data_IF_301525874176
#
_entry.id   IF_301525874176
#
_cell.length_a   1.000
_cell.length_b   1.000
_cell.length_c   1.000
_cell.angle_alpha   90.00
_cell.angle_beta   90.00
_cell.angle_gamma   90.00
#
_symmetry.space_group_name_H-M   'P 1'
#
loop_
_entity.id
_entity.type
_entity.pdbx_description
1 polymer ?
#
# COMPACT_ATOMS: atom_id res chain seq x y z
N UNK A 1 7.36 -16.86 16.91
CA UNK A 1 7.52 -15.66 16.71
C UNK A 1 8.76 -15.72 15.81
N UNK A 2 7.78 -15.43 14.23
CA UNK A 2 8.53 -14.83 13.27
C UNK A 2 9.10 -13.32 13.08
N UNK A 3 10.84 -12.83 12.93
CA UNK A 3 10.61 -11.48 12.94
C UNK A 3 11.17 -11.58 11.53
N UNK A 4 10.02 -10.25 11.25
CA UNK A 4 10.22 -9.54 9.76
C UNK A 4 11.22 -8.51 9.84
N UNK A 5 12.02 -8.59 8.79
CA UNK A 5 13.21 -8.08 8.75
C UNK A 5 13.63 -6.74 7.43
N UNK A 6 13.47 -5.72 7.78
CA UNK A 6 13.76 -4.14 7.06
C UNK A 6 14.95 -3.75 6.99
N UNK A 7 15.38 -3.50 5.34
CA UNK A 7 16.47 -3.11 5.32
C UNK A 7 16.27 -1.24 4.89
N UNK A 8 16.72 -0.68 5.89
CA UNK A 8 16.73 1.13 5.87
C UNK A 8 17.80 1.71 5.90
N UNK A 9 17.95 2.33 5.09
CA UNK A 9 19.50 3.22 4.78
C UNK A 9 19.68 3.94 5.66
N UNK A 10 20.64 3.85 6.54
CA UNK A 10 21.69 4.55 8.01
C UNK A 10 21.60 6.11 7.31
N UNK A 11 21.54 6.91 8.60
CA UNK A 11 22.42 8.36 8.16
C UNK A 11 23.82 7.76 8.84
N UNK A 12 24.57 7.36 7.81
CA UNK A 12 26.18 7.16 8.17
C UNK A 12 27.30 8.55 8.00
N UNK A 13 28.42 8.78 8.89
CA UNK A 13 29.08 10.04 8.88
C UNK A 13 30.11 9.46 7.76
N UNK A 14 30.40 10.45 7.00
CA UNK A 14 31.05 10.32 5.72
C UNK A 14 32.66 10.26 6.02
N UNK A 15 33.25 8.63 5.56
CA UNK A 15 34.37 8.74 5.81
C UNK A 15 34.81 8.45 3.59
N UNK A 16 35.73 9.52 3.55
CA UNK A 16 35.70 9.33 2.12
C UNK A 16 37.23 8.49 1.51
N UNK A 17 36.30 7.33 0.91
CA UNK A 17 36.52 6.41 0.41
C UNK A 17 36.94 6.36 -1.62
N UNK A 18 38.25 6.90 -2.11
CA UNK A 18 38.11 7.42 -3.12
C UNK A 18 38.72 5.70 -4.02
N UNK A 19 37.58 5.49 -4.77
CA UNK A 19 37.23 3.96 -5.45
C UNK A 19 37.91 4.19 -6.95
N UNK A 20 39.35 3.92 -7.27
CA UNK A 20 39.66 3.72 -8.56
C UNK A 20 39.28 2.85 -9.18
N UNK A 21 38.53 3.09 -10.50
CA UNK A 21 37.63 2.38 -11.39
C UNK A 21 38.92 2.19 -12.59
N UNK A 22 39.75 0.78 -12.80
CA UNK A 22 39.98 0.28 -14.10
C UNK A 22 39.08 0.16 -14.75
N UNK A 23 39.25 0.61 -15.55
CA UNK A 23 37.87 0.15 -17.23
C UNK A 23 39.20 -0.18 -18.29
N UNK A 24 38.32 -2.10 -18.09
CA UNK A 24 39.10 -2.74 -19.38
C UNK A 24 38.07 -2.75 -20.81
N UNK A 25 38.72 -1.78 -22.07
CA UNK A 25 37.97 -2.01 -22.88
C UNK A 25 38.63 -3.09 -23.63
N UNK A 26 37.99 -4.05 -24.27
CA UNK A 26 38.69 -5.39 -25.24
C UNK A 26 37.56 -5.09 -26.57
N UNK A 27 38.41 -4.81 -27.63
CA UNK A 27 37.92 -4.26 -29.08
C UNK A 27 37.27 -5.58 -29.46
N UNK A 28 37.12 -5.51 -30.90
CA UNK A 28 36.89 -6.00 -32.12
C UNK A 28 35.55 -6.97 -32.29
N UNK A 29 34.87 -6.84 -33.15
CA UNK A 29 35.28 -6.58 -34.51
C UNK A 29 34.35 -5.97 -35.99
N UNK A 30 34.40 -5.44 -37.16
CA UNK A 30 34.35 -4.83 -38.06
C UNK A 30 33.98 -5.99 -38.95
N UNK A 31 33.05 -5.89 -39.58
CA UNK A 31 32.38 -6.67 -40.64
C UNK A 31 32.08 -5.43 -41.70
N UNK A 32 32.21 -4.88 -43.10
CA UNK A 32 32.01 -4.28 -44.01
C UNK A 32 30.82 -4.85 -44.95
N UNK A 33 29.89 -3.99 -45.14
CA UNK A 33 29.24 -4.35 -45.85
C UNK A 33 28.33 -3.10 -46.92
N UNK A 34 28.67 -2.66 -48.56
CA UNK A 34 28.75 -1.20 -48.69
C UNK A 34 27.39 -1.63 -49.63
N UNK A 35 26.54 -0.34 -49.67
CA UNK A 35 25.07 -0.67 -50.97
C UNK A 35 24.77 0.83 -50.68
N UNK A 36 24.60 1.10 -51.95
CA UNK A 36 24.77 2.83 -52.54
C UNK A 36 23.06 2.65 -52.99
N UNK A 37 22.79 3.86 -52.80
CA UNK A 37 20.89 4.40 -53.60
C UNK A 37 20.22 5.19 -52.82
N UNK A 38 20.69 6.38 -53.03
CA UNK A 38 19.83 8.10 -53.28
C UNK A 38 18.31 7.90 -53.14
N UNK A 39 17.99 9.01 -52.84
CA UNK A 39 16.88 10.13 -52.95
C UNK A 39 15.36 10.47 -52.05
N UNK A 40 15.43 11.42 -51.32
CA UNK A 40 14.45 11.89 -51.50
C UNK A 40 12.93 12.45 -50.88
N UNK A 41 12.80 13.02 -49.60
CA UNK A 41 11.68 13.32 -49.67
C UNK A 41 11.39 13.80 -47.76
N UNK A 42 11.25 14.99 -47.69
CA UNK A 42 11.08 15.65 -46.38
C UNK A 42 9.82 15.60 -46.12
N UNK A 43 9.27 14.89 -44.93
CA UNK A 43 8.26 15.80 -44.43
C UNK A 43 8.72 15.70 -42.74
N UNK A 44 8.06 16.68 -41.75
CA UNK A 44 8.04 16.69 -40.61
C UNK A 44 8.10 15.84 -39.19
N UNK A 45 8.96 15.69 -38.31
CA UNK A 45 8.65 14.79 -37.10
C UNK A 45 7.73 15.82 -36.17
N UNK A 46 6.68 15.20 -35.47
CA UNK A 46 6.04 15.59 -34.27
C UNK A 46 7.44 14.90 -33.44
N UNK A 47 7.89 15.79 -32.66
CA UNK A 47 8.32 15.61 -31.26
C UNK A 47 7.37 14.63 -30.15
N UNK A 48 7.28 13.10 -30.14
CA UNK A 48 7.32 12.67 -29.11
C UNK A 48 8.17 12.87 -27.85
N UNK A 49 8.03 13.43 -26.74
CA UNK A 49 8.52 13.27 -25.98
C UNK A 49 8.88 12.27 -25.16
N UNK A 50 10.30 11.80 -25.68
CA UNK A 50 10.51 10.69 -24.44
C UNK A 50 10.94 10.60 -23.20
N UNK A 51 10.01 10.55 -22.54
CA UNK A 51 10.66 10.44 -20.69
C UNK A 51 11.80 9.98 -20.51
N UNK A 52 13.13 10.15 -19.93
CA UNK A 52 14.06 9.31 -20.15
C UNK A 52 13.78 9.13 -18.66
N UNK A 53 13.65 7.88 -17.89
CA UNK A 53 13.21 7.32 -16.60
C UNK A 53 14.78 6.92 -16.56
N UNK A 54 15.66 7.49 -16.19
CA UNK A 54 16.92 7.18 -15.43
C UNK A 54 16.74 6.70 -14.14
N UNK A 55 16.92 5.49 -13.89
CA UNK A 55 16.95 5.22 -12.59
C UNK A 55 18.60 5.12 -11.71
N UNK A 56 19.10 6.23 -11.45
CA UNK A 56 20.07 6.60 -10.98
C UNK A 56 20.82 8.06 -10.11
N UNK A 57 20.07 8.75 -9.54
CA UNK A 57 19.74 9.83 -8.79
C UNK A 57 20.76 9.49 -7.64
N UNK A 58 22.37 10.53 -7.46
CA UNK A 58 22.98 10.10 -6.63
C UNK A 58 22.26 10.88 -5.53
N UNK A 59 22.26 9.96 -4.45
CA UNK A 59 21.68 10.38 -3.33
C UNK A 59 22.01 11.52 -2.48
N UNK A 60 21.42 12.80 -2.66
CA UNK A 60 22.29 14.07 -2.22
C UNK A 60 21.45 13.61 -0.47
N UNK A 61 22.25 14.27 0.34
CA UNK A 61 21.50 15.01 1.97
C UNK A 61 20.51 15.66 2.29
N UNK A 62 19.61 16.13 1.12
CA UNK A 62 18.92 17.11 0.80
C UNK A 62 17.53 16.64 1.01
N UNK A 63 16.23 17.35 1.55
CA UNK A 63 14.85 16.49 1.73
C UNK A 63 14.45 15.47 0.74
N UNK A 64 14.37 14.35 0.97
CA UNK A 64 14.16 13.72 -0.04
C UNK A 64 12.61 13.06 0.06
N UNK A 65 11.73 13.45 -0.65
CA UNK A 65 10.42 13.47 -1.21
C UNK A 65 10.00 12.06 -1.76
N UNK A 66 10.78 11.74 -2.04
CA UNK A 66 10.84 10.25 -2.82
C UNK A 66 11.40 9.09 -1.54
N UNK A 67 10.50 7.98 -2.07
CA UNK A 67 10.99 6.80 -1.69
C UNK A 67 10.69 5.24 -2.46
N UNK A 68 11.69 4.22 -2.53
CA UNK A 68 11.86 3.27 -3.16
C UNK A 68 11.67 1.83 -2.04
N UNK A 69 10.64 1.34 -2.11
CA UNK A 69 9.94 0.47 -0.90
C UNK A 69 10.18 -1.33 -2.08
N UNK A 70 11.21 -1.81 -1.63
CA UNK A 70 10.82 -3.09 -2.52
C UNK A 70 10.00 -4.41 -1.14
N UNK A 71 9.48 -5.48 -2.29
CA UNK A 71 9.01 -6.18 -1.06
C UNK A 71 8.66 -7.31 -2.05
N UNK A 72 8.11 -8.43 -1.41
CA UNK A 72 8.09 -9.52 -2.32
C UNK A 72 6.62 -9.65 -3.00
N UNK A 73 6.69 -10.54 -4.31
CA UNK A 73 6.04 -10.76 -5.34
C UNK A 73 3.99 -10.69 -4.99
N UNK A 74 4.65 -11.70 -3.69
CA UNK A 74 2.87 -12.12 -3.19
C UNK A 74 2.27 -10.32 -2.24
N UNK A 75 2.88 -9.97 -2.13
CA UNK A 75 2.81 -8.35 -1.80
C UNK A 75 1.95 -7.59 -2.67
N UNK A 76 2.12 -7.74 -3.83
CA UNK A 76 0.88 -6.87 -4.83
C UNK A 76 -0.53 -7.39 -4.88
N UNK A 77 -1.54 -6.34 -4.57
CA UNK A 77 -2.59 -6.85 -4.65
C UNK A 77 -3.36 -7.27 -5.52
N UNK A 78 -3.65 -8.68 -6.01
CA UNK A 78 -4.22 -9.50 -6.91
C UNK A 78 -5.84 -9.02 -7.66
N UNK A 79 -6.39 -8.59 -6.44
CA UNK A 79 -7.63 -7.91 -7.36
C UNK A 79 -7.41 -6.54 -6.81
N UNK A 80 -6.58 -5.78 -6.74
CA UNK A 80 -6.08 -4.10 -7.37
C UNK A 80 -6.56 -3.32 -5.54
N UNK A 81 -7.32 -2.27 -5.90
CA UNK A 81 -6.52 -1.23 -4.39
C UNK A 81 -8.52 -0.99 -4.40
N UNK A 82 -8.77 -2.34 -4.32
CA UNK A 82 -10.47 -2.19 -3.54
C UNK A 82 -10.48 -2.97 -2.09
N UNK A 83 -11.20 -2.19 -1.59
CA UNK A 83 -11.29 -2.90 0.25
C UNK A 83 -11.78 -3.89 -0.17
N UNK A 84 -13.32 -4.25 -1.07
CA UNK A 84 -13.52 -5.33 -0.96
C UNK A 84 -13.41 -6.86 -0.96
N UNK A 85 -11.99 -6.57 -1.70
CA UNK A 85 -11.29 -8.05 -2.09
C UNK A 85 -9.88 -7.84 -1.48
N UNK A 86 -9.97 -7.09 -0.30
CA UNK A 86 -8.68 -7.13 -0.10
C UNK A 86 -7.71 -6.57 -0.53
N UNK A 87 -6.09 -6.06 -0.43
CA UNK A 87 -5.09 -5.95 -1.58
C UNK A 87 -3.66 -6.71 -0.31
N UNK A 88 -2.91 -6.94 -1.47
CA UNK A 88 -2.00 -7.47 -0.56
C UNK A 88 -1.75 -8.78 -0.25
N UNK A 89 -0.56 -9.14 0.56
CA UNK A 89 -0.17 -10.57 1.13
C UNK A 89 -1.58 -11.19 2.11
N UNK A 90 -2.88 -11.02 1.33
CA UNK A 90 -3.93 -11.97 1.81
C UNK A 90 -4.53 -12.22 3.46
N UNK A 91 -3.68 -11.83 4.12
CA UNK A 91 -4.06 -12.19 5.76
C UNK A 91 -3.36 -10.88 6.67
N UNK A 92 -2.89 -10.12 5.71
CA UNK A 92 -2.83 -9.06 6.80
C UNK A 92 -3.82 -7.69 6.40
N UNK A 93 -4.47 -7.28 6.90
CA UNK A 93 -5.26 -6.05 6.63
C UNK A 93 -4.94 -4.69 7.19
N UNK A 94 -3.91 -3.44 6.55
CA UNK A 94 -3.35 -2.68 6.96
C UNK A 94 -4.10 -1.36 6.93
N UNK A 95 -3.96 -0.75 7.26
CA UNK A 95 -4.23 0.66 7.24
C UNK A 95 -4.24 1.40 5.34
N UNK A 96 -5.15 1.27 5.15
CA UNK A 96 -5.59 1.86 3.59
C UNK A 96 -4.19 2.90 3.34
N UNK A 97 -3.70 3.05 2.19
CA UNK A 97 -2.69 4.26 1.57
C UNK A 97 -3.91 5.63 1.09
N UNK A 98 -4.59 4.71 0.08
CA UNK A 98 -5.32 5.59 -0.56
C UNK A 98 -6.69 6.10 -0.30
N UNK A 99 -7.46 5.15 0.42
CA UNK A 99 -8.46 5.39 0.98
C UNK A 99 -8.43 5.87 2.98
N UNK A 100 -8.89 6.93 3.01
CA UNK A 100 -9.52 6.91 4.32
C UNK A 100 -10.20 6.19 5.01
N UNK A 101 -10.27 5.76 6.72
CA UNK A 101 -10.67 4.96 7.44
C UNK A 101 -11.36 5.55 8.34
N UNK A 102 -12.50 5.02 9.21
CA UNK A 102 -13.41 5.87 10.19
C UNK A 102 -12.42 5.88 11.72
N UNK A 103 -11.84 5.23 11.91
CA UNK A 103 -11.00 4.80 12.73
C UNK A 103 -9.67 4.36 12.90
N UNK A 104 -8.42 4.47 13.23
CA UNK A 104 -7.29 3.83 13.35
C UNK A 104 -6.78 2.69 14.45
N UNK A 105 -6.14 2.36 13.93
CA UNK A 105 -5.15 1.93 15.35
C UNK A 105 -3.62 2.01 15.68
N UNK A 106 -4.08 2.61 16.95
CA UNK A 106 -2.32 3.32 17.69
C UNK A 106 -1.38 2.24 17.80
N UNK A 107 -0.50 2.78 18.06
CA UNK A 107 0.87 1.54 18.57
C UNK A 107 0.76 1.05 19.24
N UNK A 108 -0.06 1.42 20.74
CA UNK A 108 -0.43 0.88 21.58
C UNK A 108 -1.68 -0.24 21.66
N UNK A 109 -2.15 -0.51 20.32
CA UNK A 109 -3.49 -1.03 19.89
C UNK A 109 -4.71 -0.50 20.20
N UNK A 110 -4.75 1.09 20.60
CA UNK A 110 -5.91 1.80 20.76
C UNK A 110 -6.47 2.09 19.91
N UNK A 111 -7.98 2.55 19.92
CA UNK A 111 -8.60 3.07 19.09
C UNK A 111 -8.07 4.55 18.78
N UNK A 112 -7.96 4.97 17.92
CA UNK A 112 -8.04 6.46 17.20
C UNK A 112 -8.94 7.21 16.49
N UNK A 113 -9.20 8.19 16.05
CA UNK A 113 -10.45 8.61 15.13
C UNK A 113 -9.29 9.11 13.94
N UNK A 114 -9.92 8.82 12.55
CA UNK A 114 -9.46 9.66 11.21
C UNK A 114 -10.66 10.33 10.26
N UNK A 115 -11.14 9.84 10.02
CA UNK A 115 -12.28 10.38 9.77
C UNK A 115 -14.03 10.41 10.72
N UNK A 116 -14.22 9.59 11.65
CA UNK A 116 -14.85 9.48 12.46
C UNK A 116 -14.14 11.33 13.63
N UNK A 117 -15.14 11.90 14.16
CA UNK A 117 -15.29 12.81 15.20
C UNK A 117 -15.90 12.36 16.43
N UNK A 118 -16.31 11.37 16.28
CA UNK A 118 -17.40 11.02 17.62
C UNK A 118 -17.98 9.18 17.61
N UNK A 119 -17.86 8.80 18.14
CA UNK A 119 -18.46 7.62 18.15
C UNK A 119 -19.48 6.78 19.51
N UNK A 120 -20.66 6.44 19.30
CA UNK A 120 -21.39 5.98 20.44
C UNK A 120 -22.21 4.92 20.55
N UNK A 121 -21.83 3.66 21.29
CA UNK A 121 -23.19 2.51 21.47
C UNK A 121 -24.01 2.90 22.32
N UNK A 122 -25.50 1.80 21.46
CA UNK A 122 -26.64 1.76 22.55
C UNK A 122 -26.42 0.87 23.19
N UNK A 123 -27.11 1.05 24.34
CA UNK A 123 -27.42 0.14 25.72
C UNK A 123 -27.38 -1.23 25.35
N UNK A 124 -27.91 -1.67 24.56
CA UNK A 124 -28.35 -2.87 23.70
C UNK A 124 -27.07 -3.33 23.14
N UNK A 125 -26.10 -2.47 22.71
CA UNK A 125 -24.77 -2.51 21.76
C UNK A 125 -25.28 -3.26 20.08
N UNK A 126 -26.18 -3.15 19.69
CA UNK A 126 -26.80 -3.36 18.61
C UNK A 126 -26.81 -2.03 17.30
N UNK A 127 -26.43 -0.71 18.08
CA UNK A 127 -26.54 0.25 17.28
C UNK A 127 -24.96 1.05 17.67
N UNK A 128 -24.45 1.06 16.33
CA UNK A 128 -23.10 2.04 16.88
C UNK A 128 -23.46 3.66 15.70
N UNK A 129 -23.69 4.51 16.76
CA UNK A 129 -23.61 5.90 15.82
C UNK A 129 -22.33 6.54 15.77
N UNK A 130 -22.09 6.51 14.42
CA UNK A 130 -20.77 7.35 13.76
C UNK A 130 -20.92 8.85 14.05
N UNK A 131 -20.49 10.23 14.06
CA UNK A 131 -20.38 11.64 13.37
C UNK A 131 -18.94 11.28 12.99
N UNK A 132 -19.00 11.88 11.33
CA UNK A 132 -17.70 12.01 10.49
C UNK A 132 -17.59 13.83 10.64
N UNK A 133 -16.42 13.81 9.70
CA UNK A 133 -15.72 15.17 9.59
C UNK A 133 -16.37 15.82 8.37
N UNK A 134 -16.50 16.65 8.03
CA UNK A 134 -17.29 17.67 6.88
C UNK A 134 -16.35 18.29 6.06
N UNK A 135 -15.10 18.27 5.88
CA UNK A 135 -14.18 18.73 5.66
C UNK A 135 -13.13 17.92 4.90
N UNK A 136 -13.91 16.66 4.15
CA UNK A 136 -12.86 15.84 3.52
C UNK A 136 -13.36 15.26 1.95
N UNK A 137 -12.66 15.20 1.01
CA UNK A 137 -13.04 15.02 -0.35
C UNK A 137 -12.11 14.52 -0.42
N UNK A 138 -12.71 13.55 -1.84
CA UNK A 138 -12.06 12.51 -2.68
C UNK A 138 -11.35 13.33 -3.51
N UNK A 139 -10.19 12.84 -4.30
CA UNK A 139 -8.99 12.82 -4.49
C UNK A 139 -9.62 13.26 -6.42
N UNK A 140 -10.93 13.29 -6.72
CA UNK A 140 -11.55 13.84 -7.23
C UNK A 140 -12.31 15.43 -7.70
N UNK A 141 -12.20 15.81 -6.40
CA UNK A 141 -12.85 16.65 -5.42
C UNK A 141 -14.12 16.93 -4.94
N UNK A 142 -14.63 15.56 -4.93
CA UNK A 142 -16.46 15.19 -4.68
C UNK A 142 -15.89 15.28 -2.88
N UNK A 143 -16.94 15.79 -2.32
CA UNK A 143 -17.09 16.07 -0.67
C UNK A 143 -17.37 14.61 -0.29
N UNK A 144 -16.44 13.70 0.73
CA UNK A 144 -16.83 12.71 1.19
C UNK A 144 -18.06 12.84 2.89
N UNK A 145 -18.90 11.82 2.01
CA UNK A 145 -20.22 11.65 3.28
C UNK A 145 -20.96 10.68 3.96
N UNK A 146 -22.26 10.78 4.82
CA UNK A 146 -21.97 9.95 5.64
C UNK A 146 -22.76 8.64 4.41
N UNK A 147 -22.82 8.86 3.18
CA UNK A 147 -23.68 8.11 2.50
C UNK A 147 -22.62 7.51 1.69
N UNK A 148 -21.03 7.90 1.47
CA UNK A 148 -20.16 7.26 1.07
C UNK A 148 -19.78 6.13 1.52
N UNK A 149 -20.06 6.75 3.32
CA UNK A 149 -19.46 5.15 4.26
C UNK A 149 -20.66 4.48 4.26
N UNK A 150 -22.05 4.58 4.45
CA UNK A 150 -22.96 3.70 4.20
C UNK A 150 -22.57 2.65 3.24
N UNK A 151 -22.85 3.65 1.83
CA UNK A 151 -22.54 2.55 0.98
C UNK A 151 -21.56 1.57 1.06
N UNK A 152 -20.14 2.37 1.63
CA UNK A 152 -18.79 1.52 1.76
C UNK A 152 -19.63 0.07 2.93
N UNK A 153 -20.00 0.53 3.54
CA UNK A 153 -20.13 -0.94 4.74
C UNK A 153 -21.11 -1.82 4.13
N UNK A 154 -22.33 -1.53 3.79
CA UNK A 154 -23.53 -2.11 3.01
C UNK A 154 -22.64 -2.66 1.56
N UNK A 155 -21.64 -2.07 0.86
CA UNK A 155 -21.35 -2.93 -0.29
C UNK A 155 -20.29 -4.06 0.27
N UNK A 156 -19.85 -4.03 1.10
CA UNK A 156 -18.52 -4.39 1.87
C UNK A 156 -19.29 -6.42 2.24
N UNK A 157 -20.36 -5.73 2.78
CA UNK A 157 -21.37 -6.70 4.16
C UNK A 157 -21.57 -7.80 3.05
N UNK A 158 -21.71 -7.27 1.88
CA UNK A 158 -22.87 -8.25 0.55
C UNK A 158 -21.18 -8.82 -0.48
N UNK A 159 -20.22 -8.20 -0.52
CA UNK A 159 -19.63 -8.61 -1.03
C UNK A 159 -18.03 -8.99 -0.84
N UNK A 160 -17.99 -8.42 0.02
CA UNK A 160 -16.20 -8.62 0.50
C UNK A 160 -16.04 -10.10 1.18
N UNK A 161 -15.07 -10.76 0.61
CA UNK A 161 -14.00 -12.16 1.10
C UNK A 161 -13.24 -11.92 1.78
N UNK A 162 -12.69 -10.78 2.38
CA UNK A 162 -11.42 -10.59 3.38
C UNK A 162 -11.65 -10.27 4.77
N UNK A 163 -12.95 -9.51 4.94
CA UNK A 163 -13.30 -9.20 5.89
C UNK A 163 -15.04 -9.94 6.57
N UNK A 164 -15.00 -10.13 7.84
CA UNK A 164 -16.55 -10.67 8.38
C UNK A 164 -17.21 -9.76 8.77
N UNK A 165 -18.62 -8.96 7.69
CA UNK A 165 -19.01 -8.18 8.25
C UNK A 165 -20.39 -9.12 8.75
N UNK A 166 -20.67 -10.33 8.89
CA UNK A 166 -21.82 -10.91 9.15
C UNK A 166 -22.89 -10.55 10.37
N UNK A 167 -21.81 -9.90 11.15
CA UNK A 167 -22.70 -8.85 12.18
C UNK A 167 -23.26 -7.49 11.97
N UNK A 168 -22.91 -6.89 10.64
CA UNK A 168 -22.92 -6.07 10.23
C UNK A 168 -24.92 -6.20 9.31
N UNK A 169 -26.22 -5.77 9.94
CA UNK A 169 -27.28 -5.77 9.44
C UNK A 169 -27.66 -4.43 8.32
N UNK A 170 -27.13 -3.93 8.55
CA UNK A 170 -27.17 -2.57 7.17
C UNK A 170 -26.46 -1.23 7.92
N UNK A 171 -26.28 -0.25 7.36
CA UNK A 171 -25.25 1.02 7.77
C UNK A 171 -26.22 2.07 6.98
N UNK A 172 -26.88 3.05 7.88
CA UNK A 172 -27.27 4.22 7.59
C UNK A 172 -26.98 5.62 7.52
N UNK A 173 -26.78 6.53 6.43
CA UNK A 173 -26.93 7.74 6.75
C UNK A 173 -27.80 8.21 6.91
N UNK A 174 -27.85 8.62 8.50
CA UNK A 174 -29.19 9.31 9.12
C UNK A 174 -28.85 11.01 8.92
N UNK A 175 -27.54 11.59 8.52
CA UNK A 175 -27.66 12.81 7.52
C UNK A 175 -26.28 13.01 7.23
N UNK A 176 -26.00 14.31 6.68
CA UNK A 176 -24.79 14.34 5.92
C UNK A 176 -23.31 14.21 6.85
N UNK A 177 -23.40 13.78 7.99
CA UNK A 177 -22.16 13.51 8.80
C UNK A 177 -22.19 12.60 9.64
N UNK A 178 -23.76 11.92 9.71
CA UNK A 178 -23.71 10.99 11.26
C UNK A 178 -24.21 9.46 10.16
N UNK A 179 -23.93 8.55 10.72
CA UNK A 179 -23.92 7.08 10.16
C UNK A 179 -24.13 6.27 11.48
N UNK A 180 -25.36 5.43 11.08
CA UNK A 180 -25.98 4.27 12.12
C UNK A 180 -25.32 2.97 11.37
N UNK A 181 -24.75 2.34 12.38
CA UNK A 181 -24.45 0.59 11.77
C UNK A 181 -25.51 0.03 12.99
N UNK A 182 -26.43 -1.07 12.15
CA UNK A 182 -27.38 -1.69 12.74
C UNK A 182 -26.71 -2.88 13.01
N UNK A 183 -26.32 -3.89 14.07
CA UNK A 183 -25.89 -5.06 14.44
C UNK A 183 -26.99 -5.93 14.67
N UNK A 184 -27.11 -7.17 14.03
CA UNK A 184 -27.62 -8.27 14.14
C UNK A 184 -27.39 -9.29 15.72
N UNK A 185 -26.17 -8.58 16.29
CA UNK A 185 -25.70 -8.77 18.19
C UNK A 185 -24.74 -8.04 18.54
N UNK A 186 -24.65 -7.58 19.47
CA UNK A 186 -23.43 -6.87 20.21
C UNK A 186 -21.99 -7.40 19.67
N UNK A 187 -21.52 -6.43 19.20
CA UNK A 187 -19.88 -6.76 18.47
C UNK A 187 -18.97 -5.66 19.04
N UNK A 188 -18.85 -5.38 20.27
CA UNK A 188 -17.37 -4.59 20.86
C UNK A 188 -16.25 -4.36 20.25
N UNK A 189 -15.64 -5.16 19.37
CA UNK A 189 -14.59 -4.98 18.57
C UNK A 189 -14.88 -4.26 17.25
N UNK A 190 -16.21 -3.82 16.74
CA UNK A 190 -16.55 -2.58 15.47
C UNK A 190 -15.73 -1.62 15.20
N UNK A 191 -15.16 -1.30 15.96
CA UNK A 191 -14.12 -0.04 16.02
C UNK A 191 -12.95 -0.32 15.49
N UNK A 192 -12.43 -1.55 15.79
CA UNK A 192 -11.32 -1.93 14.82
C UNK A 192 -11.60 -2.48 13.37
N UNK A 193 -12.34 -2.99 13.25
CA UNK A 193 -13.27 -3.19 11.68
C UNK A 193 -13.08 -2.20 10.72
N UNK A 194 -13.73 -0.93 11.91
CA UNK A 194 -13.47 0.40 11.24
C UNK A 194 -12.43 1.13 10.94
N UNK A 195 -11.38 0.40 11.65
CA UNK A 195 -9.84 0.90 10.94
C UNK A 195 -9.00 0.47 9.86
N UNK A 196 -9.81 -1.00 9.50
CA UNK A 196 -8.75 -1.21 8.37
C UNK A 196 -10.09 -0.74 6.79
N UNK A 197 -11.22 -0.47 6.60
CA UNK A 197 -11.86 -0.26 6.19
C UNK A 197 -11.86 1.15 5.36
N UNK A 198 -11.86 0.90 4.32
CA UNK A 198 -11.05 1.98 3.65
C UNK A 198 -12.81 2.15 3.03
N UNK A 199 -13.04 3.82 2.90
CA UNK A 199 -14.28 4.30 2.33
C UNK A 199 -13.96 4.81 1.08
N UNK A 200 -15.00 4.09 0.35
CA UNK A 200 -14.80 4.17 -1.19
C UNK A 200 -16.39 5.56 -1.49
N UNK A 201 -16.22 6.14 -2.70
CA UNK A 201 -16.94 7.04 -3.12
C UNK A 201 -18.19 6.06 -4.07
N UNK A 202 -19.21 6.31 -3.55
CA UNK A 202 -20.43 6.13 -4.29
C UNK A 202 -20.75 6.12 -5.49
N UNK A 203 -20.31 7.09 -5.71
CA UNK A 203 -20.52 7.71 -7.24
C UNK A 203 -19.54 7.79 -8.20
N UNK A 204 -18.54 6.63 -7.82
CA UNK A 204 -17.60 6.48 -8.62
C UNK A 204 -16.89 5.12 -8.44
N UNK A 205 -17.74 4.01 -7.72
CA UNK A 205 -17.59 3.22 -7.26
C UNK A 205 -18.11 1.80 -8.72
N UNK A 206 -17.05 0.72 -8.97
CA UNK A 206 -17.97 -0.02 -9.69
C UNK A 206 -16.49 -1.33 -10.35
N UNK A 207 -16.75 -2.27 -11.39
CA UNK A 207 -16.21 -3.72 -11.49
C UNK A 207 -14.76 -2.88 -11.72
N UNK A 208 -14.13 -1.79 -12.13
CA UNK A 208 -12.52 -1.23 -12.17
C UNK A 208 -11.98 -0.46 -11.34
N UNK A 209 -12.67 -0.09 -9.90
CA UNK A 209 -12.77 0.62 -8.99
C UNK A 209 -11.18 0.12 -8.62
N UNK A 210 -10.89 -1.22 -8.24
CA UNK A 210 -9.64 -1.66 -7.70
C UNK A 210 -8.28 -1.65 -8.79
N UNK A 211 -8.36 -0.66 -10.04
CA UNK A 211 -7.22 -1.07 -11.31
C UNK A 211 -7.57 1.06 -11.14
N UNK A 212 -8.52 1.76 -10.22
CA UNK A 212 -8.57 3.35 -10.68
C UNK A 212 -8.89 3.81 -9.75
N UNK A 213 -8.52 3.58 -7.96
CA UNK A 213 -9.61 3.70 -6.97
C UNK A 213 -9.35 4.85 -7.25
N UNK A 214 -10.55 5.94 -6.76
CA UNK A 214 -10.74 7.29 -6.06
C UNK A 214 -10.30 7.22 -4.35
N UNK A 215 -9.51 7.69 -3.69
CA UNK A 215 -10.14 7.68 -2.33
C UNK A 215 -9.73 8.88 -1.41
N UNK A 216 -9.96 9.02 -0.46
CA UNK A 216 -9.20 10.10 0.38
C UNK A 216 -8.25 10.53 1.29
N UNK A 217 -7.33 9.45 1.20
CA UNK A 217 -6.36 9.18 1.73
C UNK A 217 -5.20 9.74 1.22
N UNK A 218 -3.96 9.62 2.30
CA UNK A 218 -2.69 10.11 2.08
C UNK A 218 -2.11 10.36 0.91
N UNK A 219 -2.06 9.17 0.14
CA UNK A 219 -1.95 8.63 -1.32
C UNK A 219 -2.81 8.35 -2.25
N UNK A 220 -2.64 9.06 -3.45
CA UNK A 220 -3.40 8.26 -4.68
C UNK A 220 -2.45 7.65 -5.39
N UNK A 221 -2.89 6.77 -5.93
CA UNK A 221 -2.48 5.39 -7.45
C UNK A 221 -2.13 6.58 -8.31
N UNK A 222 -0.95 6.77 -9.14
CA UNK A 222 -0.27 7.19 -9.86
C UNK A 222 -0.19 5.90 -10.88
N UNK A 223 0.62 5.14 -10.75
CA UNK A 223 0.85 4.14 -11.78
C UNK A 223 1.16 2.51 -11.52
N UNK A 224 0.86 1.63 -12.10
CA UNK A 224 0.76 0.25 -11.68
C UNK A 224 1.03 -0.56 -12.69
N UNK A 225 2.38 -1.35 -12.86
CA UNK A 225 2.87 -1.99 -13.59
C UNK A 225 2.60 -3.35 -12.97
N UNK A 226 1.92 -4.20 -13.38
CA UNK A 226 1.21 -5.38 -12.73
C UNK A 226 2.88 -6.10 -12.83
N UNK A 227 3.21 -7.18 -11.91
CA UNK A 227 4.24 -8.04 -11.27
C UNK A 227 5.46 -7.04 -11.04
N UNK A 228 5.42 -6.19 -11.34
CA UNK A 228 6.46 -5.11 -11.36
C UNK A 228 6.58 -3.77 -10.09
N UNK A 229 6.12 -2.69 -10.29
CA UNK A 229 5.64 -2.27 -9.38
C UNK A 229 4.44 -1.16 -9.48
N UNK A 230 3.86 -0.57 -8.26
CA UNK A 230 3.20 0.37 -8.08
C UNK A 230 3.60 2.16 -7.80
N UNK A 231 3.49 3.05 -8.26
CA UNK A 231 3.25 3.93 -7.91
C UNK A 231 2.33 4.99 -7.29
N UNK A 232 2.74 5.30 -6.09
CA UNK A 232 2.19 6.26 -5.08
C UNK A 232 2.61 7.81 -5.27
N UNK A 233 1.67 8.74 -5.48
CA UNK A 233 1.53 10.22 -5.15
C UNK A 233 1.42 10.70 -4.04
N UNK A 234 1.65 11.50 -3.35
CA UNK A 234 0.86 12.30 -2.06
C UNK A 234 -0.27 12.92 -2.96
N UNK A 235 -1.30 12.72 -2.09
CA UNK A 235 -2.35 13.15 -2.24
C UNK A 235 -2.63 15.15 -1.59
N UNK A 236 -2.63 15.89 -2.70
CA UNK A 236 -2.46 17.44 -2.80
C UNK A 236 -3.71 17.93 -1.46
N UNK A 237 -4.80 17.23 -1.53
CA UNK A 237 -5.73 18.14 -0.78
C UNK A 237 -6.46 16.88 0.62
N UNK A 238 -5.17 16.26 0.95
CA UNK A 238 -5.43 15.18 2.25
C UNK A 238 -5.62 16.09 3.55
N UNK A 239 -6.78 15.93 4.11
CA UNK A 239 -7.06 16.70 5.06
C UNK A 239 -6.34 16.86 6.42
N UNK A 240 -5.47 15.69 6.25
CA UNK A 240 -4.15 15.71 8.03
C UNK A 240 -2.88 16.10 7.41
N UNK A 241 -1.83 15.70 8.53
CA UNK A 241 -0.45 16.08 8.16
C UNK A 241 0.19 15.09 6.78
N UNK A 242 0.33 16.61 5.75
CA UNK A 242 0.65 16.42 4.34
C UNK A 242 2.48 14.76 4.52
N UNK A 243 1.99 13.89 3.62
CA UNK A 243 3.14 13.04 3.67
C UNK A 243 4.15 13.54 3.37
N UNK A 244 5.41 13.05 4.17
CA UNK A 244 6.57 13.74 3.68
C UNK A 244 7.14 13.32 2.60
N UNK A 245 6.83 12.20 1.70
CA UNK A 245 7.18 11.52 0.98
C UNK A 245 6.21 12.07 -0.04
N UNK A 246 6.63 12.53 -1.28
CA UNK A 246 5.78 12.75 -2.14
C UNK A 246 5.36 11.61 -3.06
N UNK A 247 6.44 11.03 -3.44
CA UNK A 247 6.19 9.81 -4.22
C UNK A 247 7.02 8.47 -3.45
N UNK A 248 5.81 7.68 -3.45
CA UNK A 248 6.06 6.65 -2.55
C UNK A 248 6.74 5.22 -4.22
N UNK A 249 7.24 4.84 -4.49
CA UNK A 249 7.40 3.76 -5.36
C UNK A 249 7.96 2.08 -4.58
N UNK A 250 6.80 1.29 -4.79
CA UNK A 250 7.25 -0.26 -4.40
C UNK A 250 7.01 -1.29 -5.92
N UNK A 251 8.53 -1.65 -5.77
CA UNK A 251 8.51 -2.89 -6.50
C UNK A 251 8.22 -4.41 -5.76
N UNK A 252 7.73 -4.79 -6.98
CA UNK A 252 7.64 -6.26 -6.56
C UNK A 252 9.00 -7.16 -7.01
N UNK A 253 9.87 -7.83 -6.18
CA UNK A 253 10.46 -8.28 -6.05
C UNK A 253 10.98 -9.53 -5.53
N UNK A 254 11.73 -10.79 -5.64
CA UNK A 254 12.35 -12.15 -5.07
C UNK A 254 12.77 -11.63 -4.31
N UNK A 255 13.03 -11.89 -3.21
CA UNK A 255 14.12 -11.88 -2.08
C UNK A 255 15.84 -11.60 -2.35
N UNK A 256 16.36 -12.58 -3.15
CA UNK A 256 17.48 -12.58 -3.83
C UNK A 256 17.68 -11.24 -4.77
N UNK A 257 16.79 -10.62 -5.73
CA UNK A 257 16.80 -9.21 -6.35
C UNK A 257 16.66 -8.36 -5.27
N UNK A 258 15.88 -8.35 -4.66
CA UNK A 258 15.27 -7.57 -3.25
C UNK A 258 16.78 -6.81 -2.70
N UNK A 259 17.36 -7.85 -2.41
CA UNK A 259 18.72 -7.53 -1.56
C UNK A 259 19.62 -7.10 -2.34
N UNK A 260 19.84 -7.66 -4.00
CA UNK A 260 20.86 -6.97 -4.85
C UNK A 260 20.52 -5.68 -5.23
N UNK A 261 19.27 -5.05 -5.14
CA UNK A 261 18.77 -3.61 -5.57
C UNK A 261 19.08 -3.23 -4.05
N UNK A 262 18.89 -3.19 -2.59
CA UNK A 262 19.89 -2.92 -1.79
C UNK A 262 21.08 -2.53 -1.79
N UNK A 263 22.44 -3.87 -2.09
CA UNK A 263 23.32 -3.67 -2.38
C UNK A 263 23.70 -2.64 -3.41
N UNK A 264 22.51 -2.58 -4.78
CA UNK A 264 23.65 -1.72 -5.74
C UNK A 264 22.69 -0.03 -5.41
N UNK A 265 22.11 -0.16 -4.48
CA UNK A 265 21.64 1.37 -3.84
C UNK A 265 19.90 1.83 -4.37
N UNK A 266 19.51 0.98 -4.95
CA UNK A 266 18.62 0.83 -5.93
C UNK A 266 17.20 1.23 -5.06
N UNK A 267 17.17 0.47 -4.17
CA UNK A 267 16.27 0.74 -2.51
C UNK A 267 16.10 1.24 -1.38
N UNK A 268 15.35 1.99 -1.26
CA UNK A 268 15.99 2.60 0.38
C UNK A 268 15.26 1.63 1.60
N UNK A 269 14.25 0.89 1.21
CA UNK A 269 13.55 0.02 2.05
C UNK A 269 13.34 -1.30 1.27
N UNK A 270 13.91 -2.08 1.69
CA UNK A 270 13.41 -3.86 1.40
C UNK A 270 13.08 -4.29 2.37
N UNK A 271 12.04 -5.23 2.20
CA UNK A 271 11.74 -6.71 3.02
C UNK A 271 12.75 -7.35 2.75
N UNK A 272 12.92 -8.10 3.98
CA UNK A 272 13.54 -9.57 3.77
C UNK A 272 13.53 -10.50 4.67
N UNK A 273 13.18 -11.43 4.32
CA UNK A 273 13.04 -12.98 5.60
C UNK A 273 14.12 -13.34 5.99
N UNK A 274 14.46 -14.57 6.57
CA UNK A 274 15.29 -15.29 7.78
C UNK A 274 16.86 -14.84 6.79
N UNK A 275 16.95 -15.11 5.21
CA UNK A 275 17.99 -15.65 4.40
C UNK A 275 19.18 -14.53 4.49
N UNK A 276 19.11 -13.57 4.40
CA UNK A 276 19.51 -12.56 4.25
C UNK A 276 19.76 -11.71 5.92
N UNK A 277 19.11 -11.87 6.98
CA UNK A 277 19.02 -11.22 8.03
C UNK A 277 20.38 -11.16 8.82
N UNK A 278 21.25 -12.16 8.94
CA UNK A 278 22.72 -11.88 9.25
C UNK A 278 23.88 -11.15 8.16
N UNK A 279 23.38 -10.78 7.03
CA UNK A 279 24.33 -10.02 5.93
C UNK A 279 24.30 -8.36 6.87
N UNK A 280 25.41 -7.88 6.09
CA UNK A 280 25.61 -6.29 6.53
C UNK A 280 26.08 -5.62 5.10
N UNK A 281 25.07 -4.78 4.95
CA UNK A 281 24.69 -3.78 3.57
C UNK A 281 25.45 -2.60 4.48
N UNK A 282 26.39 -1.81 3.81
CA UNK A 282 27.02 -0.36 3.77
C UNK A 282 26.26 0.27 3.69
N UNK A 283 25.93 1.33 4.84
CA UNK A 283 24.72 2.89 4.60
C UNK A 283 22.92 1.61 5.01
N UNK A 284 23.01 1.11 5.27
CA UNK A 284 21.61 0.67 5.27
C UNK A 284 21.72 -0.18 7.19
N UNK A 285 20.50 0.02 7.62
CA UNK A 285 20.06 -0.93 8.90
C UNK A 285 19.49 -2.13 8.82
N UNK A 286 19.49 -3.15 9.53
CA UNK A 286 18.40 -4.07 9.75
C UNK A 286 17.67 -3.89 10.96
N UNK A 287 15.93 -3.62 10.41
CA UNK A 287 15.37 -3.21 11.42
C UNK A 287 14.23 -4.49 11.30
N UNK A 288 14.32 -5.37 12.58
CA UNK A 288 13.70 -6.42 13.03
C UNK A 288 12.09 -5.66 14.00
N UNK A 289 11.27 -6.00 13.50
CA UNK A 289 9.91 -6.18 13.95
C UNK A 289 9.24 -7.50 15.06
N UNK A 290 8.71 -7.27 15.89
CA UNK A 290 8.35 -8.71 16.66
C UNK A 290 6.60 -7.88 16.32
N UNK A 291 6.20 -9.37 15.45
CA UNK A 291 4.91 -8.91 15.29
C UNK A 291 4.13 -10.34 16.03
N UNK A 292 2.59 -9.59 16.45
CA UNK A 292 1.29 -11.01 16.78
C UNK A 292 1.51 -12.25 15.89
N UNK A 293 2.07 -11.95 14.99
CA UNK A 293 1.92 -13.45 13.58
C UNK A 293 2.40 -14.42 14.60
N UNK A 294 1.10 -15.81 14.19
CA UNK A 294 2.18 -16.99 14.73
C UNK A 294 1.66 -18.04 13.69
N UNK A 295 2.96 -18.80 13.22
CA UNK A 295 2.69 -19.46 12.39
C UNK A 295 3.27 -20.90 12.99
N UNK A 296 2.38 -21.58 13.34
CA UNK A 296 2.81 -23.27 13.89
C UNK A 296 1.55 -24.72 12.53
N UNK A 297 2.03 -25.49 13.60
CA UNK A 297 1.29 -26.67 12.66
C UNK A 297 -0.43 -26.87 14.08
N UNK A 298 -1.32 -26.06 13.19
CA UNK A 298 -2.33 -26.36 13.83
C UNK A 298 -3.24 -27.92 13.83
N UNK A 299 -3.34 -28.49 15.17
CA UNK A 299 -3.67 -29.54 15.17
C UNK A 299 -5.15 -29.44 15.77
N UNK A 300 -6.40 -29.79 14.72
CA UNK A 300 -7.19 -30.00 14.61
C UNK A 300 -7.68 -30.81 15.62
N UNK A 301 -8.56 -30.40 16.76
CA UNK A 301 -9.58 -30.88 17.71
C UNK A 301 -10.03 -32.17 17.44
N UNK A 302 -9.75 -33.27 17.23
CA UNK A 302 -10.55 -34.38 16.63
C UNK A 302 -11.73 -34.78 17.47
N UNK A 303 -12.70 -34.94 17.05
CA UNK A 303 -13.83 -35.02 18.39
C UNK A 303 -13.67 -36.30 18.58
N UNK A 304 -13.56 -36.61 20.00
CA UNK A 304 -13.52 -37.82 20.51
C UNK A 304 -14.93 -38.83 20.31
N UNK A 305 -14.50 -40.06 19.18
CA UNK A 305 -15.36 -40.96 18.81
C UNK A 305 -14.57 -41.00 17.23
N UNK A 306 -13.53 -40.35 16.59
CA UNK A 306 -12.91 -40.60 15.40
C UNK A 306 -11.43 -41.28 15.09
N UNK A 307 -11.19 -41.16 16.64
CA UNK A 307 -9.75 -41.90 17.12
C UNK A 307 -10.18 -43.40 17.47
N UNK A 308 -10.98 -44.07 17.12
CA UNK A 308 -10.91 -45.48 16.85
C UNK A 308 -10.94 -46.40 16.44
N UNK A 309 -10.17 -45.90 14.91
CA UNK A 309 -9.98 -47.15 13.68
C UNK A 309 -8.38 -46.55 13.21
#
# INVERSE_FOLDING_TARGET
MKRHHLWKKSRGKRGAAAVLCLALCAAGLSACGSGTGSSGGNAPADEAGGGDGQPGGSLGTGDRESVVVVMGPTSEPEAGFDPAYGWGAGEHVHEPLIQSTLTVTTADLEIGYDLATDMQVSEDGLTWTVDIRDDVKFTDGEPLTAEDVAFTYNTLRDTSSVNDFTMLEEAVAVDGDTVEFHMSRPYSIWPYTMAIVGIVPEHAYGPDYGQNPIGSGRYMLKQWDREQQVIFEANPDYYGEAPKMKRVTVLFMEEDAAFAAVMAGQADVAYTAAAYSDQTVDGYELLAFETVDNRGFNLPAIPSGITDE
#
